data_IF_731147428870
#
_entry.id   IF_731147428870
#
_cell.length_a   1.000
_cell.length_b   1.000
_cell.length_c   1.000
_cell.angle_alpha   90.00
_cell.angle_beta   90.00
_cell.angle_gamma   90.00
#
_symmetry.space_group_name_H-M   'P 1'
#
loop_
_entity.id
_entity.type
_entity.pdbx_description
1 polymer ?
#
# COMPACT_ATOMS: atom_id res chain seq x y z
N UNK A 1 56.45 24.99 -4.31
CA UNK A 1 55.65 25.25 -3.41
C UNK A 1 54.88 26.57 -4.63
N UNK A 2 54.04 25.85 -4.69
CA UNK A 2 52.55 25.78 -4.37
C UNK A 2 51.94 27.38 -4.57
N UNK A 3 50.63 26.82 -5.22
CA UNK A 3 49.17 27.85 -5.11
C UNK A 3 48.53 27.56 -6.38
N UNK A 4 48.25 26.31 -6.24
CA UNK A 4 46.62 26.34 -6.04
C UNK A 4 45.80 27.81 -5.29
N UNK A 5 45.11 27.99 -6.40
CA UNK A 5 43.51 28.60 -6.15
C UNK A 5 42.86 28.25 -8.12
N UNK A 6 42.39 27.44 -7.64
CA UNK A 6 40.82 27.52 -7.32
C UNK A 6 39.62 28.00 -8.62
N UNK A 7 39.36 26.84 -9.59
CA UNK A 7 38.85 26.92 -10.67
C UNK A 7 37.57 25.75 -10.35
N UNK A 8 36.70 26.57 -9.46
CA UNK A 8 35.68 26.06 -8.58
C UNK A 8 34.25 26.50 -8.98
N UNK A 9 33.82 26.60 -10.36
CA UNK A 9 32.86 27.02 -10.79
C UNK A 9 32.77 26.79 -12.26
N UNK A 10 31.74 25.95 -12.81
CA UNK A 10 30.20 26.20 -12.53
C UNK A 10 29.18 24.52 -12.68
N UNK A 11 29.42 23.78 -12.32
CA UNK A 11 28.67 22.68 -12.85
C UNK A 11 27.00 23.44 -12.47
N UNK A 12 26.83 23.81 -13.21
CA UNK A 12 24.92 24.15 -14.32
C UNK A 12 24.86 22.55 -14.43
N UNK A 13 24.16 21.72 -13.58
CA UNK A 13 23.45 20.54 -13.98
C UNK A 13 22.42 20.65 -15.19
N UNK A 14 22.55 20.52 -15.92
CA UNK A 14 21.55 20.55 -17.35
C UNK A 14 20.22 20.21 -16.72
N UNK A 15 19.45 20.52 -16.44
CA UNK A 15 17.70 20.57 -15.94
C UNK A 15 17.53 19.48 -16.84
N UNK A 16 17.23 19.84 -18.12
CA UNK A 16 16.99 18.37 -19.04
C UNK A 16 18.00 17.43 -19.18
N UNK A 17 19.19 17.29 -18.71
CA UNK A 17 20.27 16.08 -18.93
C UNK A 17 19.84 15.15 -17.28
N UNK A 18 19.70 16.16 -16.17
CA UNK A 18 18.95 15.76 -15.07
C UNK A 18 17.72 14.95 -14.45
N UNK A 19 17.07 15.80 -15.44
CA UNK A 19 15.95 14.75 -15.31
C UNK A 19 15.41 13.94 -16.24
N UNK A 20 16.21 13.87 -17.24
CA UNK A 20 16.55 12.48 -18.64
C UNK A 20 17.09 11.25 -17.44
N UNK A 21 18.17 11.66 -16.85
CA UNK A 21 18.54 10.37 -16.01
C UNK A 21 17.79 9.93 -14.49
N UNK A 22 16.98 11.05 -14.14
CA UNK A 22 16.02 10.72 -13.15
C UNK A 22 15.34 10.08 -13.84
N UNK A 23 14.59 10.02 -14.80
CA UNK A 23 13.76 9.33 -15.45
C UNK A 23 14.27 7.76 -15.86
N UNK A 24 15.38 7.65 -16.36
CA UNK A 24 16.26 6.50 -16.52
C UNK A 24 16.74 6.00 -15.09
N UNK A 25 16.81 5.92 -14.58
CA UNK A 25 16.68 5.93 -12.72
C UNK A 25 15.22 5.28 -12.47
N UNK A 26 14.02 6.10 -12.41
CA UNK A 26 12.80 5.77 -12.29
C UNK A 26 12.40 4.35 -12.93
N UNK A 27 12.70 4.04 -13.80
CA UNK A 27 12.55 3.03 -14.88
C UNK A 27 13.25 1.69 -14.45
N UNK A 28 14.59 1.95 -14.24
CA UNK A 28 15.73 0.88 -13.79
C UNK A 28 14.83 0.26 -12.64
N UNK A 29 14.63 1.07 -11.49
CA UNK A 29 14.22 0.85 -10.29
C UNK A 29 12.79 0.24 -10.27
N UNK A 30 12.03 0.41 -11.14
CA UNK A 30 11.01 -0.48 -11.81
C UNK A 30 11.56 -1.30 -11.82
N UNK A 31 12.09 -1.80 -13.22
CA UNK A 31 11.88 -3.21 -13.92
C UNK A 31 13.16 -3.70 -12.30
N UNK A 32 13.58 -3.26 -11.67
CA UNK A 32 14.39 -3.95 -10.52
C UNK A 32 13.37 -4.73 -9.40
N UNK A 33 12.38 -3.61 -9.06
CA UNK A 33 11.11 -3.85 -8.25
C UNK A 33 10.47 -5.29 -8.72
N UNK A 34 10.33 -5.21 -9.70
CA UNK A 34 9.64 -6.02 -10.95
C UNK A 34 10.17 -7.39 -10.67
N UNK A 35 11.35 -7.75 -10.32
CA UNK A 35 11.18 -9.45 -9.27
C UNK A 35 10.89 -9.27 -8.35
N UNK A 36 10.35 -9.16 -7.61
CA UNK A 36 9.30 -9.26 -6.18
C UNK A 36 8.21 -10.19 -6.60
N UNK A 37 7.55 -11.06 -5.44
CA UNK A 37 6.47 -12.09 -5.70
C UNK A 37 5.49 -11.62 -6.16
N UNK A 38 4.59 -10.52 -5.62
CA UNK A 38 3.95 -10.36 -6.71
C UNK A 38 3.71 -9.45 -7.96
N UNK A 39 4.77 -8.85 -8.65
CA UNK A 39 5.22 -8.79 -9.98
C UNK A 39 5.27 -10.17 -10.78
N UNK A 40 6.14 -11.01 -9.66
CA UNK A 40 5.62 -12.32 -10.58
C UNK A 40 4.87 -12.69 -10.70
N UNK A 41 3.53 -13.31 -9.60
CA UNK A 41 2.35 -13.86 -10.01
C UNK A 41 1.59 -13.21 -11.14
N UNK A 42 1.47 -12.00 -11.38
CA UNK A 42 0.74 -11.01 -11.94
C UNK A 42 1.57 -11.17 -13.43
N UNK A 43 2.84 -11.10 -13.46
CA UNK A 43 3.25 -11.37 -15.08
C UNK A 43 2.92 -12.63 -15.39
N UNK A 44 2.83 -14.26 -14.32
CA UNK A 44 2.52 -15.28 -15.10
C UNK A 44 0.89 -14.66 -15.39
N UNK A 45 0.39 -14.31 -14.56
CA UNK A 45 -1.16 -14.01 -14.93
C UNK A 45 -1.47 -13.58 -16.32
N UNK A 46 -0.85 -12.69 -16.31
CA UNK A 46 -0.70 -11.24 -17.73
C UNK A 46 0.23 -11.07 -18.65
N UNK A 47 0.60 -12.32 -18.54
CA UNK A 47 1.67 -11.96 -19.63
C UNK A 47 2.71 -10.77 -19.77
N UNK A 48 2.58 -9.60 -19.28
CA UNK A 48 3.28 -8.18 -19.14
C UNK A 48 3.27 -7.56 -18.33
N UNK A 49 4.11 -6.73 -17.37
CA UNK A 49 3.66 -5.49 -16.40
C UNK A 49 3.70 -3.83 -17.27
N UNK A 50 3.31 -3.13 -16.55
CA UNK A 50 2.76 -1.68 -16.89
C UNK A 50 3.03 -1.05 -15.85
N UNK A 51 4.00 0.12 -15.86
CA UNK A 51 4.01 1.10 -14.81
C UNK A 51 3.85 2.35 -15.96
N UNK A 52 3.05 3.85 -15.08
CA UNK A 52 2.86 5.14 -15.99
C UNK A 52 3.67 6.01 -14.73
N UNK A 53 4.65 7.02 -15.88
CA UNK A 53 5.23 7.69 -14.67
C UNK A 53 5.25 8.89 -14.99
N UNK A 54 4.27 10.27 -14.24
CA UNK A 54 4.23 11.21 -14.76
C UNK A 54 5.30 12.42 -14.65
N UNK A 55 6.00 12.29 -16.21
CA UNK A 55 7.15 12.95 -16.48
C UNK A 55 6.88 13.58 -17.58
N UNK A 56 7.08 15.44 -17.59
CA UNK A 56 7.50 16.25 -18.62
C UNK A 56 8.43 16.11 -19.21
N UNK A 57 9.01 15.52 -20.19
CA UNK A 57 9.86 15.44 -21.36
C UNK A 57 9.51 15.94 -22.95
N UNK A 58 10.53 16.73 -23.19
CA UNK A 58 10.49 17.83 -24.37
C UNK A 58 10.68 16.44 -25.24
N UNK A 59 10.31 16.85 -26.02
CA UNK A 59 10.32 16.06 -27.87
C UNK A 59 11.10 15.45 -28.24
N UNK A 60 12.49 16.03 -27.81
CA UNK A 60 13.79 16.01 -27.43
C UNK A 60 14.59 14.91 -26.68
N UNK A 61 14.07 15.21 -25.66
CA UNK A 61 14.29 14.16 -24.44
C UNK A 61 13.59 12.91 -24.63
N UNK A 62 12.34 12.86 -25.15
CA UNK A 62 11.63 11.69 -25.20
C UNK A 62 11.98 10.93 -26.27
N UNK A 63 12.74 11.50 -27.57
CA UNK A 63 13.47 10.46 -28.28
C UNK A 63 14.82 9.95 -27.98
N UNK A 64 15.52 11.03 -27.27
CA UNK A 64 16.54 10.50 -26.29
C UNK A 64 16.83 9.72 -25.46
N UNK A 65 15.42 9.31 -24.99
CA UNK A 65 14.53 8.48 -23.51
C UNK A 65 14.57 7.03 -24.50
N UNK A 66 13.65 6.87 -25.61
CA UNK A 66 14.03 5.69 -26.74
C UNK A 66 15.08 5.46 -26.94
N UNK A 67 16.07 6.28 -27.72
CA UNK A 67 17.44 6.03 -28.08
C UNK A 67 17.78 5.21 -26.76
N UNK A 68 18.06 5.51 -25.65
CA UNK A 68 18.93 5.28 -24.33
C UNK A 68 18.60 4.07 -24.16
N UNK A 69 17.08 3.29 -24.15
CA UNK A 69 16.19 2.22 -23.50
C UNK A 69 16.02 1.25 -24.63
N UNK A 70 16.62 1.55 -25.81
CA UNK A 70 16.87 0.64 -27.05
C UNK A 70 18.12 0.12 -27.06
N UNK A 71 19.76 1.29 -26.96
CA UNK A 71 20.48 1.03 -26.79
C UNK A 71 21.33 0.42 -25.60
N UNK A 72 20.64 0.73 -24.34
CA UNK A 72 20.62 0.08 -23.18
C UNK A 72 20.60 -1.40 -23.17
N UNK A 73 21.38 -2.23 -23.32
CA UNK A 73 21.13 -3.65 -23.30
C UNK A 73 20.44 -4.19 -21.95
N UNK A 74 20.09 -3.69 -21.12
CA UNK A 74 19.50 -4.02 -19.64
C UNK A 74 18.04 -3.41 -20.08
N UNK A 75 17.75 -2.32 -21.11
CA UNK A 75 16.31 -2.11 -21.16
C UNK A 75 15.73 -2.01 -22.36
N UNK A 76 16.64 -2.80 -23.43
CA UNK A 76 15.86 -3.05 -24.68
C UNK A 76 14.87 -3.43 -25.24
N UNK A 77 14.17 -4.54 -24.41
CA UNK A 77 13.12 -5.17 -24.14
C UNK A 77 11.80 -4.04 -23.23
N UNK A 78 11.96 -3.10 -23.05
CA UNK A 78 10.85 -2.42 -22.38
C UNK A 78 10.50 -1.43 -23.97
N UNK A 79 8.86 -1.40 -23.82
CA UNK A 79 8.05 -0.29 -24.61
C UNK A 79 7.50 0.57 -24.17
N UNK A 80 7.86 1.69 -24.69
CA UNK A 80 7.76 3.39 -24.22
C UNK A 80 6.79 4.03 -25.06
N UNK A 81 5.34 4.44 -24.31
CA UNK A 81 4.60 5.06 -24.79
C UNK A 81 4.40 6.60 -24.17
N UNK A 82 4.48 7.39 -25.23
CA UNK A 82 3.75 8.76 -24.37
C UNK A 82 2.43 9.08 -24.78
N UNK A 83 1.65 9.79 -23.13
CA UNK A 83 0.77 9.24 -23.15
C UNK A 83 0.24 11.19 -22.93
N UNK A 84 -0.32 11.81 -23.93
CA UNK A 84 -0.67 13.29 -23.35
C UNK A 84 -1.99 13.30 -22.93
N UNK A 85 -2.47 13.97 -21.68
CA UNK A 85 -3.85 13.70 -21.39
C UNK A 85 -3.70 15.06 -20.09
N UNK A 86 -4.62 15.39 -21.13
CA UNK A 86 -4.97 17.06 -19.96
C UNK A 86 -4.40 17.74 -19.18
N UNK A 87 -3.73 17.16 -18.21
CA UNK A 87 -2.68 17.58 -17.26
C UNK A 87 -1.01 17.21 -17.13
N UNK A 88 -0.83 16.76 -18.25
CA UNK A 88 0.61 16.80 -18.12
C UNK A 88 1.07 15.37 -19.35
N UNK A 89 2.29 15.26 -19.44
CA UNK A 89 2.74 14.13 -19.99
C UNK A 89 3.52 13.28 -19.44
N UNK A 90 2.98 11.51 -19.68
CA UNK A 90 3.53 10.55 -18.88
C UNK A 90 4.16 9.59 -19.74
N UNK A 91 4.88 8.96 -19.38
CA UNK A 91 5.57 8.38 -20.13
C UNK A 91 5.24 6.60 -19.40
N UNK A 92 4.68 5.69 -20.50
CA UNK A 92 4.28 4.48 -19.98
C UNK A 92 5.13 3.64 -20.52
N UNK A 93 5.44 2.32 -19.48
CA UNK A 93 6.14 1.87 -19.78
C UNK A 93 5.92 0.22 -19.62
N UNK A 94 5.96 -0.68 -20.34
CA UNK A 94 5.38 -2.08 -20.54
C UNK A 94 6.44 -3.03 -20.78
N UNK A 95 6.43 -3.91 -20.47
CA UNK A 95 7.75 -5.17 -19.96
C UNK A 95 6.93 -6.36 -20.43
N UNK A 96 7.48 -7.41 -21.12
CA UNK A 96 7.02 -8.83 -21.89
C UNK A 96 8.00 -9.37 -20.71
N UNK A 97 7.36 -10.76 -20.43
CA UNK A 97 7.93 -11.63 -19.74
C UNK A 97 9.44 -11.99 -20.12
N UNK A 98 9.66 -12.10 -21.58
CA UNK A 98 11.13 -12.01 -22.15
C UNK A 98 11.97 -11.38 -21.93
N UNK A 99 11.23 -9.56 -22.11
CA UNK A 99 12.14 -8.86 -21.68
C UNK A 99 12.73 -8.76 -19.59
N UNK A 100 11.65 -9.12 -18.89
CA UNK A 100 12.04 -9.91 -17.80
C UNK A 100 12.90 -10.59 -17.68
N UNK A 101 12.94 -11.37 -18.66
CA UNK A 101 13.86 -12.88 -18.36
C UNK A 101 15.52 -12.40 -18.78
N UNK A 102 15.33 -11.62 -20.20
CA UNK A 102 16.54 -11.19 -20.96
C UNK A 102 17.61 -9.88 -19.40
N UNK A 103 16.58 -9.29 -18.71
CA UNK A 103 17.04 -8.40 -17.30
C UNK A 103 17.57 -9.37 -16.21
N UNK A 104 16.68 -10.66 -16.17
CA UNK A 104 17.05 -11.25 -15.19
C UNK A 104 18.52 -12.08 -15.38
N UNK A 105 19.00 -12.72 -16.26
CA UNK A 105 20.24 -13.56 -17.10
C UNK A 105 21.22 -11.93 -17.50
N UNK A 106 21.39 -10.67 -17.36
CA UNK A 106 22.25 -9.99 -17.15
C UNK A 106 22.59 -9.28 -16.16
N UNK A 107 21.79 -9.26 -15.31
CA UNK A 107 21.66 -8.99 -13.78
C UNK A 107 21.13 -9.74 -12.75
N UNK A 108 22.15 -11.22 -13.00
CA UNK A 108 21.61 -11.96 -11.92
C UNK A 108 21.49 -11.57 -10.37
N UNK A 109 22.18 -10.70 -9.50
CA UNK A 109 22.56 -10.13 -8.34
C UNK A 109 20.96 -9.70 -8.21
N UNK A 110 20.06 -8.56 -8.73
CA UNK A 110 19.30 -7.70 -8.70
C UNK A 110 17.83 -9.32 -8.30
N UNK A 111 17.81 -10.17 -9.18
CA UNK A 111 16.90 -11.30 -8.87
C UNK A 111 17.30 -11.97 -7.05
N UNK A 112 18.23 -11.98 -7.11
CA UNK A 112 19.28 -12.78 -5.56
C UNK A 112 18.66 -11.93 -4.71
N UNK A 113 19.02 -10.36 -4.53
CA UNK A 113 18.97 -9.66 -3.58
C UNK A 113 17.41 -9.40 -3.38
N UNK A 114 16.40 -9.55 -4.06
CA UNK A 114 14.99 -9.32 -4.31
C UNK A 114 14.39 -10.67 -3.86
N UNK A 115 14.77 -12.06 -3.89
CA UNK A 115 14.52 -13.30 -3.57
C UNK A 115 14.73 -13.76 -2.36
N UNK A 116 16.09 -12.53 -1.71
CA UNK A 116 16.67 -12.90 0.24
C UNK A 116 16.22 -12.02 0.31
N UNK A 117 15.30 -10.55 0.54
CA UNK A 117 14.87 -9.80 1.09
C UNK A 117 13.49 -10.08 1.26
N UNK A 118 13.10 -10.81 2.74
CA UNK A 118 12.10 -10.46 3.06
C UNK A 118 11.38 -9.44 3.13
N UNK A 119 9.87 -9.10 2.57
CA UNK A 119 9.24 -7.84 2.02
C UNK A 119 9.15 -7.49 2.89
N UNK A 120 9.62 -6.51 4.36
CA UNK A 120 9.69 -5.56 4.82
C UNK A 120 9.79 -3.82 4.44
N UNK A 121 8.19 -3.77 4.00
CA UNK A 121 8.18 -2.22 3.92
C UNK A 121 9.14 -1.38 3.15
N UNK A 122 8.46 -1.22 2.05
CA UNK A 122 8.31 -0.45 1.08
C UNK A 122 7.56 -0.01 -0.21
N UNK A 123 6.76 0.44 0.25
CA UNK A 123 6.14 1.69 -1.58
C UNK A 123 5.45 0.21 -2.91
N UNK A 124 4.38 0.81 -3.29
CA UNK A 124 3.89 0.80 -4.54
C UNK A 124 3.46 -0.50 -5.23
N UNK A 125 2.77 -1.29 -5.13
CA UNK A 125 1.97 -1.75 -6.13
C UNK A 125 1.69 -3.38 -5.95
N UNK A 126 0.97 -4.41 -6.26
CA UNK A 126 0.85 -5.63 -6.04
C UNK A 126 0.73 -6.63 -5.56
N UNK A 127 -0.85 -7.26 -5.72
CA UNK A 127 -0.90 -8.49 -5.02
C UNK A 127 0.17 -9.31 -3.78
N UNK A 128 -0.25 -9.48 -2.68
CA UNK A 128 -0.64 -10.48 -1.96
C UNK A 128 0.69 -12.28 -2.40
N UNK A 129 1.04 -13.51 -1.33
CA UNK A 129 0.27 -13.07 -0.14
C UNK A 129 0.96 -14.11 0.49
N UNK A 130 0.86 -14.62 1.95
CA UNK A 130 1.08 -15.75 2.22
C UNK A 130 2.85 -16.28 3.41
N UNK A 131 2.99 -16.20 4.86
CA UNK A 131 3.18 -17.81 5.04
C UNK A 131 4.38 -18.78 5.26
N UNK A 132 5.30 -18.67 5.64
CA UNK A 132 5.11 -19.84 7.09
C UNK A 132 6.67 -20.16 6.80
N UNK A 133 7.27 -20.03 8.38
CA UNK A 133 8.07 -21.10 9.49
C UNK A 133 9.19 -21.28 8.69
N UNK A 134 10.31 -20.52 9.62
CA UNK A 134 11.27 -21.03 10.70
C UNK A 134 12.10 -22.80 10.76
N UNK A 135 13.22 -22.76 10.89
CA UNK A 135 13.97 -22.99 12.18
C UNK A 135 14.59 -22.59 13.00
N UNK A 136 14.56 -22.70 14.39
CA UNK A 136 15.37 -22.72 14.90
C UNK A 136 16.76 -22.05 15.59
N UNK A 137 16.74 -21.16 16.99
CA UNK A 137 17.14 -21.59 18.35
C UNK A 137 17.00 -21.06 19.09
N UNK A 138 16.92 -21.73 20.23
CA UNK A 138 16.99 -20.95 21.84
C UNK A 138 17.28 -20.09 22.44
N UNK A 139 16.84 -19.29 23.56
CA UNK A 139 17.11 -18.09 24.58
C UNK A 139 16.35 -18.72 25.44
N UNK A 140 17.09 -19.03 26.81
CA UNK A 140 16.28 -19.61 27.77
C UNK A 140 16.16 -18.00 28.42
N UNK A 141 15.01 -18.46 29.61
CA UNK A 141 14.15 -17.82 30.78
C UNK A 141 14.78 -16.17 30.86
N UNK A 142 14.47 -15.63 32.68
CA UNK A 142 12.63 -15.91 31.87
C UNK A 142 12.25 -14.53 32.53
N UNK A 143 10.49 -14.15 32.92
CA UNK A 143 9.89 -13.45 33.69
C UNK A 143 9.90 -13.35 34.93
N UNK A 144 9.81 -11.98 35.56
CA UNK A 144 9.15 -11.66 36.74
C UNK A 144 8.55 -10.62 36.82
N UNK A 145 7.06 -10.71 36.96
CA UNK A 145 6.04 -9.27 37.08
C UNK A 145 6.19 -9.67 39.28
N UNK A 146 5.34 -8.64 39.66
CA UNK A 146 4.58 -8.03 40.02
C UNK A 146 4.37 -6.78 40.60
N UNK A 147 2.71 -6.30 40.34
CA UNK A 147 1.70 -5.68 41.68
C UNK A 147 1.77 -3.59 41.58
N UNK A 148 0.68 -3.08 41.61
CA UNK A 148 -0.24 -3.61 42.08
C UNK A 148 -0.86 -2.24 42.07
N UNK A 149 -2.24 -1.94 42.29
CA UNK A 149 -3.21 -1.01 42.98
C UNK A 149 -3.75 0.56 42.01
N UNK A 150 -4.88 0.60 42.04
CA UNK A 150 -5.45 1.50 42.70
C UNK A 150 -5.57 3.06 41.81
N UNK A 151 -6.53 3.83 41.97
CA UNK A 151 -7.86 3.83 42.03
C UNK A 151 -8.57 5.51 41.35
N UNK A 152 -9.70 5.04 40.65
CA UNK A 152 -10.86 6.26 40.75
C UNK A 152 -11.30 7.47 39.66
N UNK A 153 -12.53 7.22 39.20
CA UNK A 153 -12.96 8.18 38.89
C UNK A 153 -13.85 9.26 39.85
N UNK A 154 -14.09 10.57 39.58
CA UNK A 154 -15.35 11.23 38.81
C UNK A 154 -15.53 11.73 37.68
N UNK A 155 -16.05 12.05 36.69
CA UNK A 155 -17.37 12.83 36.14
C UNK A 155 -17.81 14.46 37.14
N UNK A 156 -17.71 15.14 36.03
CA UNK A 156 -18.64 16.00 35.70
C UNK A 156 -18.34 17.31 34.88
N UNK A 157 -18.65 18.08 33.79
CA UNK A 157 -19.68 19.15 33.50
C UNK A 157 -19.14 19.56 32.23
N UNK A 158 -19.82 19.89 31.20
CA UNK A 158 -19.70 21.19 30.30
C UNK A 158 -20.85 22.29 30.88
N UNK A 159 -21.00 23.28 29.81
CA UNK A 159 -20.71 24.15 28.81
C UNK A 159 -20.05 25.63 28.69
N UNK A 160 -19.18 25.92 27.76
CA UNK A 160 -19.95 27.39 27.25
C UNK A 160 -18.81 27.71 26.14
N UNK A 161 -19.56 28.76 25.18
CA UNK A 161 -19.51 29.17 24.19
C UNK A 161 -18.32 30.72 24.57
N UNK A 162 -17.11 30.71 23.75
CA UNK A 162 -16.87 32.27 23.17
C UNK A 162 -15.49 32.16 22.49
N UNK A 163 -15.63 33.23 21.68
CA UNK A 163 -15.12 33.60 20.14
C UNK A 163 -13.48 33.64 19.88
N UNK A 164 -12.75 33.64 18.58
CA UNK A 164 -11.64 34.33 18.34
C UNK A 164 -10.65 35.37 18.79
N UNK A 165 -9.21 34.22 18.05
CA UNK A 165 -8.70 34.98 17.97
C UNK A 165 -7.42 33.82 16.65
N UNK A 166 -6.63 34.77 15.94
CA UNK A 166 -6.19 34.39 15.24
C UNK A 166 -4.62 34.81 15.32
N UNK A 167 -3.63 33.12 14.82
CA UNK A 167 -2.41 33.48 14.08
C UNK A 167 -1.93 32.00 13.76
N UNK A 168 -1.77 31.92 12.18
CA UNK A 168 -0.74 31.88 11.52
C UNK A 168 0.41 31.09 12.23
N UNK A 169 0.64 30.03 11.98
CA UNK A 169 1.71 29.34 11.34
C UNK A 169 1.68 27.77 10.83
N UNK A 170 1.28 27.37 10.22
CA UNK A 170 2.20 26.60 9.21
C UNK A 170 3.30 25.81 9.90
N UNK A 171 2.85 24.26 9.01
CA UNK A 171 3.26 23.17 9.01
C UNK A 171 1.87 22.17 9.77
N UNK A 172 1.41 21.22 9.31
CA UNK A 172 1.96 20.22 8.07
C UNK A 172 0.81 20.16 6.61
N UNK A 173 1.50 20.67 5.60
CA UNK A 173 0.82 20.41 4.47
C UNK A 173 1.50 18.33 4.12
N UNK A 174 0.56 18.03 4.73
CA UNK A 174 0.47 16.51 4.70
C UNK A 174 0.23 16.52 3.76
N UNK A 175 0.49 16.24 2.49
CA UNK A 175 -0.42 16.31 0.96
C UNK A 175 -0.95 14.64 1.67
N UNK A 176 -1.85 14.87 2.08
CA UNK A 176 -3.37 14.03 2.51
C UNK A 176 -3.74 13.29 1.00
N UNK A 177 -3.34 12.28 0.29
CA UNK A 177 -3.67 11.43 -0.58
C UNK A 177 -5.22 11.36 -0.36
N UNK A 178 -6.33 11.73 -1.17
CA UNK A 178 -7.89 11.13 -0.84
C UNK A 178 -7.99 9.88 -0.33
N UNK A 179 -8.75 9.45 0.92
CA UNK A 179 -8.89 8.60 1.53
C UNK A 179 -9.52 7.25 0.25
N UNK A 180 -10.22 7.81 -0.60
CA UNK A 180 -10.66 7.02 -1.50
C UNK A 180 -9.23 6.56 -3.01
N UNK A 181 -8.28 7.02 -2.68
CA UNK A 181 -7.24 6.45 -3.44
C UNK A 181 -6.26 5.03 -2.31
N UNK A 182 -6.79 4.86 -1.67
CA UNK A 182 -6.10 4.06 -0.65
C UNK A 182 -5.81 2.80 -0.73
N UNK A 183 -5.09 1.91 -0.88
CA UNK A 183 -5.29 0.60 -1.48
C UNK A 183 -5.92 -0.32 -0.55
N UNK A 184 -6.74 -1.31 -0.87
CA UNK A 184 -7.40 -2.86 -0.25
C UNK A 184 -6.28 -3.18 0.40
N UNK A 185 -6.26 -3.61 1.71
CA UNK A 185 -5.31 -4.21 2.61
C UNK A 185 -6.02 -5.91 2.45
N UNK A 186 -4.90 -6.69 1.98
CA UNK A 186 -5.28 -7.78 1.95
C UNK A 186 -5.58 -8.77 3.33
N UNK A 187 -6.83 -8.92 3.18
CA UNK A 187 -7.91 -10.03 4.30
C UNK A 187 -7.48 -11.54 4.00
N UNK A 188 -6.53 -11.94 4.46
CA UNK A 188 -6.65 -13.95 4.44
C UNK A 188 -8.20 -13.84 4.63
N UNK A 189 -8.55 -15.38 3.85
CA UNK A 189 -9.72 -16.11 3.56
C UNK A 189 -10.08 -16.80 4.82
N UNK A 190 -9.19 -17.47 5.81
CA UNK A 190 -8.92 -18.05 7.25
C UNK A 190 -9.83 -17.19 8.51
N UNK A 191 -10.67 -17.69 9.20
CA UNK A 191 -10.62 -16.58 10.42
C UNK A 191 -9.85 -16.02 11.15
N UNK A 192 -8.41 -16.50 10.59
CA UNK A 192 -7.53 -15.15 11.34
C UNK A 192 -6.76 -14.10 10.60
N UNK A 193 -7.33 -14.24 9.39
CA UNK A 193 -7.97 -13.19 8.49
C UNK A 193 -8.49 -12.36 9.39
N UNK A 194 -9.39 -12.63 9.39
CA UNK A 194 -10.96 -11.46 10.02
C UNK A 194 -10.48 -10.90 11.42
N UNK A 195 -9.50 -11.98 11.96
CA UNK A 195 -8.88 -11.39 13.48
C UNK A 195 -8.16 -10.42 13.66
N UNK A 196 -7.28 -10.74 12.39
CA UNK A 196 -6.14 -9.81 12.05
C UNK A 196 -6.93 -8.19 11.52
N UNK A 197 -7.81 -8.59 10.59
CA UNK A 197 -8.51 -7.18 10.14
C UNK A 197 -8.79 -6.62 10.99
N UNK A 198 -9.64 -7.26 12.24
CA UNK A 198 -10.50 -6.71 14.00
C UNK A 198 -9.30 -6.12 14.04
N UNK A 199 -8.09 -6.46 14.41
CA UNK A 199 -7.47 -5.88 15.54
C UNK A 199 -6.26 -4.78 14.35
N UNK A 200 -6.17 -4.74 13.68
CA UNK A 200 -5.60 -3.88 12.44
C UNK A 200 -7.00 -2.70 12.54
N UNK A 201 -8.03 -2.71 12.07
CA UNK A 201 -8.87 -1.41 12.19
C UNK A 201 -9.08 -1.16 13.96
N UNK A 202 -8.60 -1.99 14.97
CA UNK A 202 -8.93 -1.18 16.21
C UNK A 202 -7.49 -0.38 16.29
N UNK A 203 -5.96 -1.35 15.87
CA UNK A 203 -4.97 -0.04 16.23
C UNK A 203 -5.26 1.28 15.19
N UNK A 204 -5.97 1.06 13.90
CA UNK A 204 -5.44 2.22 13.29
C UNK A 204 -6.55 3.35 13.32
N UNK A 205 -7.78 2.96 14.64
CA UNK A 205 -8.74 4.13 15.21
C UNK A 205 -7.77 4.38 16.14
N UNK A 206 -7.23 3.35 16.84
CA UNK A 206 -6.80 4.02 17.83
C UNK A 206 -5.40 5.16 18.04
N UNK A 207 -4.50 4.91 16.76
CA UNK A 207 -3.59 5.59 16.07
C UNK A 207 -4.26 6.38 15.14
N UNK A 208 -5.19 6.95 15.34
CA UNK A 208 -6.31 7.86 14.37
C UNK A 208 -5.76 7.79 13.19
N UNK A 209 -5.22 6.46 12.11
CA UNK A 209 -5.09 6.49 11.22
C UNK A 209 -5.81 5.94 10.38
N UNK A 210 -6.94 7.16 9.61
CA UNK A 210 -8.09 7.00 8.74
C UNK A 210 -7.64 5.94 7.53
N UNK A 211 -6.35 6.59 6.84
CA UNK A 211 -6.10 5.81 6.10
C UNK A 211 -6.00 4.14 5.80
N UNK A 212 -5.21 4.16 7.16
CA UNK A 212 -4.66 2.45 7.63
C UNK A 212 -6.58 1.95 7.84
N UNK A 213 -7.21 2.53 8.29
CA UNK A 213 -8.59 2.16 8.68
C UNK A 213 -9.04 1.57 7.32
N UNK A 214 -9.54 2.19 6.22
CA UNK A 214 -9.89 2.61 5.28
C UNK A 214 -9.47 1.74 4.03
N UNK A 215 -7.89 1.28 4.43
CA UNK A 215 -6.94 -0.18 3.63
C UNK A 215 -7.98 -1.25 4.15
N UNK A 216 -7.77 -1.32 5.14
CA UNK A 216 -8.50 -2.67 6.28
C UNK A 216 -10.31 -2.85 5.51
N UNK A 217 -11.20 -1.23 5.71
CA UNK A 217 -12.41 -1.56 4.99
C UNK A 217 -12.83 -2.24 3.37
N UNK A 218 -11.83 -1.50 2.83
CA UNK A 218 -11.58 -1.85 1.35
C UNK A 218 -11.18 -3.26 1.11
N UNK A 219 -10.44 -3.54 2.54
CA UNK A 219 -9.95 -5.17 2.62
C UNK A 219 -10.89 -6.24 2.65
N UNK A 220 -11.98 -5.82 3.73
CA UNK A 220 -13.12 -6.75 3.95
C UNK A 220 -13.92 -6.79 2.78
N UNK A 221 -14.29 -5.28 2.23
CA UNK A 221 -15.13 -5.60 1.27
C UNK A 221 -14.84 -6.47 0.41
N UNK A 222 -13.90 -6.73 -0.30
CA UNK A 222 -13.66 -7.79 -1.45
C UNK A 222 -13.38 -9.12 -0.80
N UNK A 223 -13.78 -9.72 0.64
CA UNK A 223 -13.97 -10.76 1.03
C UNK A 223 -15.20 -11.47 1.29
N UNK A 224 -16.09 -12.47 1.03
CA UNK A 224 -17.16 -12.76 1.58
C UNK A 224 -16.65 -13.60 3.07
N UNK A 225 -17.22 -12.72 4.34
CA UNK A 225 -17.11 -12.95 5.33
C UNK A 225 -18.05 -13.82 5.91
N UNK A 226 -18.34 -15.32 6.53
CA UNK A 226 -18.87 -15.91 6.43
C UNK A 226 -20.07 -15.38 8.14
N UNK A 227 -21.35 -15.84 7.96
CA UNK A 227 -22.00 -15.71 9.61
C UNK A 227 -21.10 -15.93 10.82
N UNK A 228 -21.06 -17.12 10.69
CA UNK A 228 -20.19 -17.64 11.43
C UNK A 228 -18.92 -16.85 11.88
N UNK A 229 -18.06 -16.53 11.19
CA UNK A 229 -16.85 -15.76 11.42
C UNK A 229 -17.02 -14.52 12.11
N UNK A 230 -18.16 -13.85 11.44
CA UNK A 230 -19.12 -12.50 12.54
C UNK A 230 -19.50 -12.59 13.01
N UNK A 231 -19.92 -13.97 13.86
CA UNK A 231 -20.59 -13.86 15.27
C UNK A 231 -19.05 -14.25 16.26
N UNK A 232 -18.03 -15.19 15.34
CA UNK A 232 -17.08 -15.60 16.52
C UNK A 232 -16.22 -14.20 16.68
N UNK A 233 -15.98 -13.47 15.77
CA UNK A 233 -14.49 -12.18 15.74
C UNK A 233 -15.47 -11.10 16.28
N UNK A 234 -16.50 -10.84 15.80
CA UNK A 234 -17.49 -9.51 16.20
C UNK A 234 -17.04 -8.40 15.91
N UNK A 235 -16.56 -8.53 14.37
CA UNK A 235 -15.37 -7.64 13.28
C UNK A 235 -16.78 -6.34 13.01
N UNK A 236 -18.01 -6.81 13.59
CA UNK A 236 -18.60 -5.96 12.14
C UNK A 236 -19.00 -4.40 14.30
N UNK A 237 -18.41 -4.75 15.39
CA UNK A 237 -17.98 -3.55 16.30
C UNK A 237 -17.19 -2.40 15.30
N UNK A 238 -15.84 -3.16 14.96
CA UNK A 238 -14.75 -2.43 15.12
C UNK A 238 -15.54 -1.67 13.37
N UNK A 239 -16.22 -2.31 12.14
CA UNK A 239 -16.48 -1.43 11.65
C UNK A 239 -17.64 -0.59 11.52
N UNK A 240 -17.89 -1.14 12.28
CA UNK A 240 -19.31 0.05 13.39
C UNK A 240 -18.42 1.17 13.72
N UNK A 241 -17.62 1.45 14.63
CA UNK A 241 -16.77 2.59 14.83
C UNK A 241 -15.77 2.72 14.42
N UNK A 242 -15.49 2.54 12.84
CA UNK A 242 -15.09 3.24 11.98
C UNK A 242 -16.44 4.24 11.53
N UNK A 243 -17.60 3.64 11.02
CA UNK A 243 -18.24 4.67 10.58
C UNK A 243 -18.44 5.70 11.80
N UNK A 244 -18.62 6.14 12.80
CA UNK A 244 -18.65 6.78 13.82
C UNK A 244 -17.10 8.00 13.83
N UNK A 245 -16.67 8.06 12.92
CA UNK A 245 -15.01 8.64 12.96
C UNK A 245 -15.15 9.63 11.55
N UNK A 246 -16.31 9.88 11.60
CA UNK A 246 -16.78 11.25 10.87
C UNK A 246 -16.59 11.82 9.05
N UNK A 247 -15.88 10.72 8.42
CA UNK A 247 -15.43 10.55 6.78
C UNK A 247 -16.37 9.97 6.49
N UNK A 248 -16.59 10.82 5.29
CA UNK A 248 -18.17 10.70 4.59
C UNK A 248 -17.87 9.14 3.77
N UNK A 249 -16.68 8.71 3.18
CA UNK A 249 -15.98 7.80 2.21
C UNK A 249 -16.07 6.71 3.30
N UNK A 250 -15.33 6.83 4.23
CA UNK A 250 -14.95 5.54 5.97
C UNK A 250 -16.03 5.06 5.91
N UNK A 251 -17.26 6.39 5.91
CA UNK A 251 -18.49 5.68 6.72
C UNK A 251 -19.47 5.19 5.83
N UNK A 252 -19.25 5.54 4.52
CA UNK A 252 -20.06 4.71 3.05
C UNK A 252 -19.42 3.58 2.57
N UNK A 253 -18.33 3.05 3.15
CA UNK A 253 -17.51 1.19 3.18
C UNK A 253 -17.95 0.89 4.70
N UNK A 254 -18.26 1.27 5.47
CA UNK A 254 -18.27 0.85 6.61
C UNK A 254 -19.77 0.01 6.70
N UNK A 255 -20.89 1.22 6.04
CA UNK A 255 -22.10 1.06 5.67
C UNK A 255 -22.57 -0.07 4.82
N UNK A 256 -21.84 -0.05 3.34
CA UNK A 256 -21.95 -1.09 2.80
C UNK A 256 -21.66 -2.24 3.14
N UNK A 257 -20.86 -2.32 4.05
CA UNK A 257 -19.92 -4.11 4.39
C UNK A 257 -21.22 -4.74 5.79
N UNK A 258 -22.04 -3.67 6.31
CA UNK A 258 -22.53 -4.18 7.15
C UNK A 258 -23.72 -4.17 6.70
N UNK A 259 -24.27 -3.37 6.00
CA UNK A 259 -25.96 -4.28 5.11
C UNK A 259 -24.98 -5.30 4.38
N UNK A 260 -23.91 -5.61 3.86
CA UNK A 260 -24.09 -7.32 3.46
C UNK A 260 -23.70 -7.86 4.45
N UNK A 261 -23.51 -7.77 5.51
CA UNK A 261 -22.92 -9.09 6.79
C UNK A 261 -24.55 -9.09 7.24
N UNK A 262 -25.67 -8.00 7.41
CA UNK A 262 -26.70 -8.07 8.06
C UNK A 262 -27.61 -9.15 7.29
N UNK A 263 -27.20 -9.28 5.85
CA UNK A 263 -28.21 -9.61 4.79
C UNK A 263 -27.88 -11.04 4.97
N UNK A 264 -26.44 -11.62 4.48
CA UNK A 264 -25.82 -12.92 4.78
C UNK A 264 -26.06 -13.74 6.41
N UNK A 265 -26.17 -12.69 7.24
CA UNK A 265 -26.55 -13.26 8.65
C UNK A 265 -27.68 -14.02 8.73
N UNK A 266 -28.54 -12.88 8.33
CA UNK A 266 -30.07 -13.60 8.03
C UNK A 266 -30.84 -14.25 7.38
N UNK A 267 -29.55 -14.48 6.29
CA UNK A 267 -30.02 -16.08 5.09
C UNK A 267 -29.73 -16.75 6.04
N UNK A 268 -28.83 -16.96 6.41
CA UNK A 268 -27.98 -18.12 7.19
C UNK A 268 -28.93 -18.51 8.61
N UNK A 269 -29.54 -17.65 8.90
CA UNK A 269 -30.40 -18.00 10.09
C UNK A 269 -31.48 -18.62 9.58
N UNK A 270 -31.93 -18.09 8.73
CA UNK A 270 -32.98 -18.73 7.75
C UNK A 270 -33.08 -20.45 7.44
N UNK A 271 -31.78 -20.37 7.15
CA UNK A 271 -31.63 -21.56 6.35
C UNK A 271 -31.70 -22.91 7.19
N UNK A 272 -30.75 -22.45 8.75
CA UNK A 272 -30.89 -23.20 10.26
C UNK A 272 -32.04 -23.35 10.46
N UNK A 273 -32.65 -22.22 10.45
CA UNK A 273 -34.64 -22.76 10.71
C UNK A 273 -35.07 -24.09 10.31
N UNK A 274 -35.11 -23.75 8.62
CA UNK A 274 -35.45 -24.63 7.69
C UNK A 274 -35.16 -26.19 7.98
N UNK A 275 -33.53 -25.99 8.01
CA UNK A 275 -33.35 -28.21 8.28
C UNK A 275 -33.55 -28.18 9.72
N UNK A 276 -33.47 -27.53 10.34
CA UNK A 276 -34.24 -27.70 11.86
C UNK A 276 -35.43 -28.56 11.77
N UNK A 277 -36.86 -27.55 10.67
CA UNK A 277 -38.03 -28.28 10.98
C UNK A 277 -38.28 -29.45 9.90
N UNK A 278 -36.82 -29.86 9.38
CA UNK A 278 -37.01 -31.23 8.32
C UNK A 278 -36.31 -32.39 8.75
N UNK A 279 -36.19 -32.01 10.45
CA UNK A 279 -35.15 -33.49 11.00
C UNK A 279 -36.16 -33.83 12.26
#
# INVERSE_FOLDING_TARGET
>A
MQAMQGASEERAQDPAAALMLATVRMIRNWVESSFSGGEAARMERKGQLKARFKVELSSEMWKELQTFVKASFALSGLQLKRLERGEGSCVEVLMSGEARQQYALKNPHVVVKNAEKPSDGALEGFCTPETAKLPVHEASTPCKVPSQKQAKRPLASSPEKSKRSRTKEAMAKISSMPLQDVHAREVSRDLKGVVAAKDGLTAALSSKDLHEAVAWLKGLGRREVAPEDLAKTRIGLAVNECRKQGDPYMTKLADILLQRWKKAWRQAQEQKGSERDAT
#
